data_IF_587513917649
#
_entry.id   IF_587513917649
#
_cell.length_a   1.000
_cell.length_b   1.000
_cell.length_c   1.000
_cell.angle_alpha   90.00
_cell.angle_beta   90.00
_cell.angle_gamma   90.00
#
_symmetry.space_group_name_H-M   'P 1'
#
loop_
_entity.id
_entity.type
_entity.pdbx_description
1 polymer ?
#
# COMPACT_ATOMS: atom_id res chain seq x y z
N UNK A 1 25.01 -20.77 -18.49
CA UNK A 1 25.05 -19.46 -17.48
C UNK A 1 23.75 -20.81 -16.38
N UNK A 2 24.51 -20.22 -15.31
CA UNK A 2 23.68 -21.01 -14.01
C UNK A 2 22.15 -20.50 -13.49
N UNK A 3 21.53 -21.30 -13.25
CA UNK A 3 20.03 -21.07 -12.52
C UNK A 3 19.68 -19.89 -12.16
N UNK A 4 20.64 -18.76 -11.59
CA UNK A 4 20.72 -17.74 -10.43
C UNK A 4 20.86 -16.68 -11.38
N UNK A 5 21.72 -16.78 -12.64
CA UNK A 5 21.99 -15.81 -13.34
C UNK A 5 20.93 -15.95 -14.87
N UNK A 6 20.27 -16.96 -15.16
CA UNK A 6 19.07 -17.20 -15.90
C UNK A 6 18.23 -15.98 -15.53
N UNK A 7 17.71 -16.50 -14.01
CA UNK A 7 16.50 -16.12 -13.52
C UNK A 7 16.45 -14.50 -13.35
N UNK A 8 18.08 -13.59 -13.17
CA UNK A 8 18.46 -12.34 -12.80
C UNK A 8 18.30 -12.05 -14.27
N UNK A 9 18.21 -12.60 -15.43
CA UNK A 9 18.37 -12.02 -16.85
C UNK A 9 17.12 -12.07 -17.23
N UNK A 10 16.18 -13.26 -16.45
CA UNK A 10 14.81 -12.82 -17.28
C UNK A 10 13.74 -11.38 -16.59
N UNK A 11 14.46 -10.78 -15.29
CA UNK A 11 13.88 -9.87 -14.42
C UNK A 11 14.37 -8.62 -15.57
N UNK A 12 15.50 -8.90 -16.11
CA UNK A 12 16.37 -7.52 -16.79
C UNK A 12 15.44 -7.92 -18.81
N UNK A 13 15.32 -8.66 -18.94
CA UNK A 13 14.60 -8.82 -20.65
C UNK A 13 12.95 -8.68 -20.55
N UNK A 14 12.46 -8.34 -19.30
CA UNK A 14 11.58 -8.02 -18.74
C UNK A 14 10.40 -8.92 -18.77
N UNK A 15 10.62 -10.56 -18.35
CA UNK A 15 10.42 -11.64 -18.37
C UNK A 15 9.67 -12.28 -17.15
N UNK A 16 8.53 -12.76 -16.84
CA UNK A 16 8.21 -12.52 -15.07
C UNK A 16 7.70 -11.54 -14.02
N UNK A 17 8.42 -11.84 -13.03
CA UNK A 17 8.86 -10.47 -12.39
C UNK A 17 9.62 -9.02 -12.93
N UNK A 18 9.01 -8.04 -13.44
CA UNK A 18 9.24 -6.80 -13.64
C UNK A 18 9.32 -5.56 -13.21
N UNK A 19 10.54 -4.73 -13.42
CA UNK A 19 10.03 -3.56 -12.94
C UNK A 19 8.92 -2.57 -13.63
N UNK A 20 8.51 -1.79 -12.65
CA UNK A 20 7.49 -1.04 -13.29
C UNK A 20 7.62 -0.28 -14.01
N UNK A 21 6.76 0.29 -15.29
CA UNK A 21 6.92 1.52 -15.84
C UNK A 21 7.22 2.72 -15.05
N UNK A 22 7.51 3.50 -15.73
CA UNK A 22 7.89 5.08 -14.87
C UNK A 22 6.60 5.64 -15.03
N UNK A 23 5.19 5.88 -15.76
CA UNK A 23 4.10 6.02 -15.89
C UNK A 23 3.24 5.29 -14.46
N UNK A 24 3.45 3.77 -14.69
CA UNK A 24 2.99 2.88 -13.70
C UNK A 24 3.29 3.25 -11.84
N UNK A 25 4.43 3.55 -11.76
CA UNK A 25 5.49 4.50 -10.75
C UNK A 25 4.75 5.73 -10.24
N UNK A 26 4.53 6.59 -11.21
CA UNK A 26 3.98 8.03 -11.34
C UNK A 26 2.93 7.86 -11.04
N UNK A 27 1.54 6.98 -11.01
CA UNK A 27 0.41 6.68 -10.83
C UNK A 27 0.35 6.48 -9.61
N UNK A 28 0.78 5.55 -8.98
CA UNK A 28 0.77 5.25 -7.35
C UNK A 28 1.36 6.44 -6.65
N UNK A 29 2.03 7.56 -7.31
CA UNK A 29 2.40 8.66 -6.27
C UNK A 29 1.40 9.46 -5.85
N UNK A 30 0.80 9.23 -7.31
CA UNK A 30 -0.68 10.77 -7.60
C UNK A 30 -1.80 9.91 -7.25
N UNK A 31 -1.73 8.11 -6.87
CA UNK A 31 -2.98 7.97 -6.16
C UNK A 31 -2.82 8.03 -4.22
N UNK A 32 -1.70 8.21 -3.78
CA UNK A 32 -1.28 8.51 -2.09
C UNK A 32 -1.33 9.79 -1.93
N UNK A 33 -1.09 10.67 -3.06
CA UNK A 33 -1.35 12.04 -2.42
C UNK A 33 -2.66 12.28 -2.06
N UNK A 34 -3.70 11.58 -3.40
CA UNK A 34 -5.32 11.80 -3.06
C UNK A 34 -5.62 11.38 -1.85
N UNK A 35 -4.81 10.45 -1.14
CA UNK A 35 -5.21 9.84 -0.02
C UNK A 35 -4.98 10.60 1.39
N UNK A 36 -4.58 11.25 1.18
CA UNK A 36 -4.20 12.53 2.26
C UNK A 36 -3.67 11.70 3.77
N UNK A 37 -3.63 12.44 4.35
CA UNK A 37 -3.13 11.75 6.02
C UNK A 37 -4.46 11.96 6.92
N UNK A 38 -4.25 11.35 7.59
CA UNK A 38 -5.52 10.85 8.27
C UNK A 38 -5.58 11.70 9.67
N UNK A 39 -7.11 12.60 9.65
CA UNK A 39 -6.78 13.77 10.71
C UNK A 39 -6.62 13.28 12.22
N UNK A 40 -6.65 14.21 13.30
CA UNK A 40 -6.34 13.79 14.87
C UNK A 40 -7.44 12.55 15.15
N UNK A 41 -8.45 12.48 14.86
CA UNK A 41 -9.67 11.94 15.07
C UNK A 41 -9.64 10.60 14.33
N UNK A 42 -9.30 10.54 13.27
CA UNK A 42 -9.40 9.36 12.48
C UNK A 42 -8.35 8.31 12.76
N UNK A 43 -6.80 9.02 13.17
CA UNK A 43 -6.21 8.20 13.85
C UNK A 43 -6.29 7.79 14.92
N UNK A 44 -7.10 8.61 15.93
CA UNK A 44 -7.63 7.67 17.21
C UNK A 44 -8.46 6.31 17.03
N UNK A 45 -9.53 6.91 15.86
CA UNK A 45 -10.58 5.76 15.85
C UNK A 45 -9.83 4.73 15.10
N UNK A 46 -8.75 5.19 13.86
CA UNK A 46 -8.19 3.85 13.59
C UNK A 46 -6.74 2.84 14.39
N UNK A 47 -6.42 3.75 15.69
CA UNK A 47 -5.85 3.08 16.71
C UNK A 47 -6.53 2.33 17.47
N UNK A 48 -7.96 2.47 18.07
CA UNK A 48 -8.77 1.67 18.69
C UNK A 48 -9.35 0.38 17.72
N UNK A 49 -8.99 0.88 16.37
CA UNK A 49 -9.70 -0.39 15.62
C UNK A 49 -8.89 -1.42 15.79
N UNK A 50 -7.15 -1.17 15.82
CA UNK A 50 -6.53 -1.88 15.69
C UNK A 50 -5.96 -2.15 16.91
N UNK A 51 -6.57 -2.06 18.18
CA UNK A 51 -6.87 -2.59 19.54
C UNK A 51 -8.10 -3.53 19.49
N UNK A 52 -8.78 -3.75 18.31
CA UNK A 52 -9.94 -5.03 18.31
C UNK A 52 -10.89 -4.04 19.04
N UNK A 53 -10.74 -2.54 19.63
CA UNK A 53 -12.00 -2.29 20.00
C UNK A 53 -13.05 -1.62 19.07
N UNK A 54 -14.02 -2.48 18.96
CA UNK A 54 -14.98 -2.09 17.73
C UNK A 54 -16.20 -0.95 18.21
N UNK A 55 -16.97 -0.07 17.32
CA UNK A 55 -18.14 0.85 17.62
C UNK A 55 -19.36 -0.45 17.94
N UNK A 56 -20.35 0.07 18.11
CA UNK A 56 -21.86 -0.96 17.55
C UNK A 56 -22.20 -0.49 16.31
N UNK A 57 -22.78 -1.13 16.08
CA UNK A 57 -23.52 -1.46 14.47
C UNK A 57 -24.89 0.14 15.10
N UNK A 58 -24.47 0.76 13.20
CA UNK A 58 -23.87 0.57 11.85
C UNK A 58 -22.69 1.12 11.53
N UNK A 59 -22.22 1.84 13.22
CA UNK A 59 -20.58 2.83 13.30
C UNK A 59 -19.65 1.37 12.59
N UNK A 60 -19.94 -0.02 13.32
CA UNK A 60 -18.78 -0.90 13.10
C UNK A 60 -18.40 -0.84 11.68
N UNK A 61 -18.82 -1.15 10.43
CA UNK A 61 -18.92 -1.02 9.52
C UNK A 61 -18.02 0.17 8.66
N UNK A 62 -18.04 1.61 8.67
CA UNK A 62 -17.75 2.53 8.42
C UNK A 62 -16.22 2.66 9.54
N UNK A 63 -16.24 2.35 10.47
CA UNK A 63 -14.82 1.95 11.33
C UNK A 63 -13.80 0.89 10.51
N UNK A 64 -14.06 -0.53 10.26
CA UNK A 64 -13.38 -0.89 9.66
C UNK A 64 -12.64 -0.76 8.15
N UNK A 65 -14.01 0.28 7.58
CA UNK A 65 -13.62 0.72 5.93
C UNK A 65 -12.31 1.90 5.94
N UNK A 66 -12.61 2.87 7.47
CA UNK A 66 -11.19 3.81 7.58
C UNK A 66 -10.50 3.28 8.20
N UNK A 67 -10.15 2.14 8.71
CA UNK A 67 -9.15 0.95 8.99
C UNK A 67 -8.48 0.35 7.66
N UNK A 68 -9.09 0.01 6.47
CA UNK A 68 -8.70 -0.84 5.68
C UNK A 68 -8.28 0.19 4.76
N UNK A 69 -8.84 1.68 4.40
CA UNK A 69 -8.14 2.70 3.96
C UNK A 69 -6.69 2.72 4.12
N UNK A 70 -6.71 3.30 5.18
CA UNK A 70 -5.42 3.31 6.14
C UNK A 70 -4.38 2.33 5.84
N UNK A 71 -4.60 0.84 6.01
CA UNK A 71 -3.64 0.22 5.44
C UNK A 71 -3.45 -0.16 4.18
N UNK A 72 -4.63 0.51 2.95
CA UNK A 72 -4.36 0.65 1.64
C UNK A 72 -3.34 1.35 1.62
N UNK A 73 -3.25 2.79 2.30
CA UNK A 73 -2.39 4.22 2.04
C UNK A 73 -0.84 3.33 2.39
N UNK A 74 -0.47 3.06 3.44
CA UNK A 74 0.81 2.27 4.23
C UNK A 74 1.09 1.35 3.16
N UNK A 75 0.40 0.41 2.55
CA UNK A 75 0.61 -0.81 2.03
C UNK A 75 1.34 0.02 0.07
N UNK A 76 0.51 1.10 0.04
CA UNK A 76 1.06 1.54 -1.24
C UNK A 76 2.66 2.27 -0.53
N UNK A 77 2.52 3.21 0.42
CA UNK A 77 3.78 3.82 0.78
C UNK A 77 4.64 2.54 0.58
N UNK A 78 4.80 1.70 1.18
CA UNK A 78 5.95 0.43 1.19
C UNK A 78 6.00 0.29 0.42
N UNK A 79 5.46 0.14 -0.63
CA UNK A 79 5.47 0.16 -2.36
C UNK A 79 6.72 0.73 -3.14
N UNK A 80 6.03 2.78 -2.69
CA UNK A 80 7.25 3.23 -3.12
C UNK A 80 8.68 3.48 -2.89
N UNK A 81 8.57 3.04 -1.47
CA UNK A 81 9.51 2.18 -0.63
C UNK A 81 10.65 1.49 -1.57
N UNK A 82 9.99 0.51 -1.78
CA UNK A 82 10.55 -0.76 -2.19
C UNK A 82 11.11 -0.43 -3.71
N UNK A 83 10.23 0.49 -4.10
CA UNK A 83 10.27 0.50 -5.85
C UNK A 83 11.23 1.76 -6.03
N UNK A 84 11.89 2.43 -5.32
CA UNK A 84 12.12 3.61 -5.43
C UNK A 84 14.35 3.29 -5.17
N UNK A 85 14.21 2.14 -4.30
CA UNK A 85 15.60 1.34 -4.45
C UNK A 85 16.40 0.86 -5.53
#
# INVERSE_FOLDING_TARGET
>A
MSFPAIALKQMEDGRGIKRLSFEAFQNIGAALDQMNDPTDEQAALIKLTMEERRLRAPLSWEQQKLLNLYIAKQKLEEVMYLLGE
#
